data_IF_219209034016
#
_entry.id   IF_219209034016
#
_cell.length_a   1.000
_cell.length_b   1.000
_cell.length_c   1.000
_cell.angle_alpha   90.00
_cell.angle_beta   90.00
_cell.angle_gamma   90.00
#
_symmetry.space_group_name_H-M   'P 1'
#
loop_
_entity.id
_entity.type
_entity.pdbx_description
1 polymer ?
#
# COMPACT_ATOMS: atom_id res chain seq x y z
N UNK A 1 -9.16 0.67 -8.26
CA UNK A 1 -9.29 0.66 -6.56
C UNK A 1 -8.84 1.53 -6.04
N UNK A 2 -7.18 1.94 -6.22
CA UNK A 2 -6.83 3.48 -5.43
C UNK A 2 -7.63 4.46 -5.97
N UNK A 3 -8.05 4.77 -6.92
CA UNK A 3 -8.39 5.70 -7.70
C UNK A 3 -10.24 6.19 -7.23
N UNK A 4 -10.61 4.65 -6.70
CA UNK A 4 -12.17 4.46 -6.26
C UNK A 4 -12.25 5.09 -4.65
N UNK A 5 -11.14 4.42 -4.13
CA UNK A 5 -10.92 5.02 -2.64
C UNK A 5 -10.87 6.26 -2.32
N UNK A 6 -9.85 6.71 -2.73
CA UNK A 6 -9.45 8.19 -2.86
C UNK A 6 -10.68 8.99 -3.39
N UNK A 7 -12.10 8.47 -4.58
CA UNK A 7 -13.28 9.42 -4.83
C UNK A 7 -14.13 9.00 -3.73
N UNK A 8 -14.10 8.30 -2.67
CA UNK A 8 -15.08 7.90 -1.71
C UNK A 8 -15.03 9.29 -0.59
N UNK A 9 -13.43 9.69 -0.34
CA UNK A 9 -12.72 10.08 0.87
C UNK A 9 -12.96 11.56 -0.14
N UNK A 10 -13.09 11.77 -1.07
CA UNK A 10 -13.20 13.80 -1.92
C UNK A 10 -14.58 13.83 -2.26
N UNK A 11 -15.95 12.74 -1.89
CA UNK A 11 -17.15 13.33 -2.13
C UNK A 11 -17.81 13.46 -0.37
N UNK A 12 -17.58 13.43 0.29
CA UNK A 12 -17.75 13.62 1.76
C UNK A 12 -18.50 14.88 1.92
N UNK A 13 -18.16 15.74 0.97
CA UNK A 13 -18.71 17.31 1.16
C UNK A 13 -19.78 17.47 -0.31
N UNK A 14 -20.22 16.85 -1.07
CA UNK A 14 -20.97 16.66 -2.12
C UNK A 14 -21.22 17.62 -2.88
N UNK A 15 -19.91 18.61 -3.35
CA UNK A 15 -20.20 19.52 -3.89
C UNK A 15 -18.83 19.45 -5.10
N UNK A 16 -18.11 18.66 -5.29
CA UNK A 16 -17.29 18.07 -6.31
C UNK A 16 -17.48 16.97 -7.19
N UNK A 17 -17.87 16.81 -8.18
CA UNK A 17 -17.58 15.53 -9.17
C UNK A 17 -16.38 14.93 -9.61
N UNK A 18 -15.53 14.23 -9.28
CA UNK A 18 -14.51 13.53 -10.20
C UNK A 18 -12.97 13.76 -10.57
N UNK A 19 -12.28 13.13 -9.44
CA UNK A 19 -10.93 13.03 -10.14
C UNK A 19 -10.45 12.75 -11.35
N UNK A 20 -10.17 13.01 -12.63
CA UNK A 20 -9.24 12.33 -13.33
C UNK A 20 -7.74 11.65 -13.50
N UNK A 21 -7.25 10.79 -13.81
CA UNK A 21 -6.08 9.57 -13.82
C UNK A 21 -5.74 9.46 -15.21
N UNK A 22 -6.13 10.19 -16.17
CA UNK A 22 -5.45 9.87 -17.14
C UNK A 22 -4.16 10.89 -18.10
N UNK A 23 -3.13 11.00 -17.30
CA UNK A 23 -1.59 11.71 -17.87
C UNK A 23 -0.88 11.37 -17.31
N UNK A 24 0.12 10.83 -17.99
CA UNK A 24 1.71 10.51 -16.91
C UNK A 24 2.65 11.39 -16.37
N UNK A 25 3.56 10.62 -15.42
CA UNK A 25 4.90 10.40 -15.49
C UNK A 25 5.39 10.41 -14.16
N UNK A 26 6.61 9.05 -14.21
CA UNK A 26 7.36 9.55 -12.80
C UNK A 26 8.30 9.86 -12.63
N UNK A 27 7.57 10.35 -11.36
CA UNK A 27 8.56 11.31 -10.55
C UNK A 27 9.51 10.53 -9.43
N UNK A 28 10.43 9.87 -9.94
CA UNK A 28 11.50 9.52 -8.95
C UNK A 28 11.32 8.68 -7.75
N UNK A 29 11.40 7.93 -7.44
CA UNK A 29 11.93 6.59 -6.60
C UNK A 29 13.19 6.06 -7.54
N UNK A 30 14.22 7.09 -7.96
CA UNK A 30 15.30 6.26 -8.01
C UNK A 30 16.53 7.40 -8.59
N UNK A 31 17.48 7.67 -7.72
CA UNK A 31 18.81 7.93 -7.84
C UNK A 31 19.73 6.69 -8.04
N UNK A 32 19.62 6.30 -9.23
CA UNK A 32 20.41 5.19 -10.03
C UNK A 32 19.74 4.38 -11.47
N UNK A 33 20.35 5.38 -12.62
CA UNK A 33 20.58 5.50 -13.46
C UNK A 33 20.73 6.65 -14.36
N UNK A 34 21.69 6.99 -14.84
CA UNK A 34 22.09 7.98 -15.57
C UNK A 34 23.49 7.83 -16.52
N UNK A 35 23.23 6.86 -17.25
CA UNK A 35 24.47 6.36 -18.41
C UNK A 35 23.62 5.69 -19.88
N UNK A 36 23.36 6.69 -20.53
CA UNK A 36 23.19 6.51 -21.98
C UNK A 36 22.36 7.43 -22.62
N UNK A 37 23.48 8.78 -23.29
CA UNK A 37 23.21 9.04 -24.80
C UNK A 37 22.06 8.91 -25.60
N UNK A 38 21.81 10.32 -25.88
CA UNK A 38 21.08 11.05 -27.41
C UNK A 38 20.86 10.71 -28.38
N UNK A 39 19.85 10.46 -29.42
CA UNK A 39 19.99 10.97 -30.76
C UNK A 39 19.00 10.04 -31.53
N UNK A 40 18.22 9.97 -32.56
CA UNK A 40 17.34 11.06 -32.69
C UNK A 40 16.84 10.70 -33.97
N UNK A 41 15.36 11.54 -34.84
CA UNK A 41 15.26 11.81 -35.88
C UNK A 41 13.72 10.16 -36.45
N UNK A 42 13.32 11.03 -37.80
CA UNK A 42 11.94 11.66 -37.97
C UNK A 42 10.63 11.56 -38.21
N UNK A 43 9.37 12.28 -38.21
CA UNK A 43 8.07 11.95 -38.61
C UNK A 43 7.75 11.54 -40.65
N UNK A 44 6.94 11.23 -40.53
CA UNK A 44 6.35 10.92 -42.22
C UNK A 44 4.90 10.99 -41.96
N UNK A 45 4.19 11.82 -43.01
CA UNK A 45 2.64 11.88 -42.82
C UNK A 45 2.16 10.97 -44.29
N UNK A 46 0.38 11.25 -44.56
CA UNK A 46 -0.44 11.86 -45.11
C UNK A 46 -1.36 10.09 -45.50
N UNK A 47 -2.84 9.85 -45.31
CA UNK A 47 -3.66 11.10 -46.31
C UNK A 47 -5.11 10.43 -45.78
N UNK A 48 -6.21 11.19 -46.12
CA UNK A 48 -7.42 11.01 -45.65
C UNK A 48 -8.38 10.37 -46.88
N UNK A 49 -9.48 11.03 -47.06
CA UNK A 49 -10.83 10.85 -46.19
C UNK A 49 -12.17 10.19 -46.46
N UNK A 50 -12.92 10.34 -45.74
CA UNK A 50 -14.80 10.41 -46.35
C UNK A 50 -15.46 11.17 -45.47
N UNK A 51 -16.54 11.56 -46.37
CA UNK A 51 -17.70 12.58 -45.95
C UNK A 51 -19.04 11.49 -45.30
N UNK A 52 -19.78 11.98 -44.21
CA UNK A 52 -21.31 12.30 -44.50
C UNK A 52 -21.95 13.62 -43.27
N UNK A 53 -21.80 14.95 -43.73
CA UNK A 53 -23.29 15.09 -43.13
C UNK A 53 -23.65 15.22 -41.45
N UNK A 54 -22.76 16.43 -41.04
CA UNK A 54 -23.00 17.27 -39.77
C UNK A 54 -23.61 18.81 -40.06
N UNK A 55 -25.08 18.41 -39.79
CA UNK A 55 -26.02 19.95 -40.12
C UNK A 55 -27.18 19.66 -39.32
N UNK A 56 -27.53 19.28 -38.03
CA UNK A 56 -28.67 19.63 -37.61
C UNK A 56 -28.10 20.19 -36.33
N UNK A 57 -27.88 21.33 -36.43
CA UNK A 57 -27.90 22.99 -35.66
C UNK A 57 -28.39 22.61 -34.64
N UNK A 58 -28.08 23.01 -33.05
CA UNK A 58 -28.89 23.85 -31.84
C UNK A 58 -29.87 23.37 -31.23
N UNK A 59 -29.68 22.06 -30.95
CA UNK A 59 -30.15 21.75 -28.87
C UNK A 59 -29.57 22.08 -27.87
N UNK A 60 -29.53 23.39 -27.20
CA UNK A 60 -29.09 24.14 -26.42
C UNK A 60 -28.25 22.66 -25.37
N UNK A 61 -26.97 22.34 -25.98
CA UNK A 61 -26.20 21.80 -24.90
C UNK A 61 -25.38 22.76 -24.06
N UNK A 62 -25.83 23.34 -22.99
CA UNK A 62 -24.86 23.96 -22.07
C UNK A 62 -23.91 22.67 -22.09
N UNK A 63 -22.16 22.98 -22.77
CA UNK A 63 -21.44 21.76 -22.57
C UNK A 63 -21.66 21.57 -20.60
N UNK A 64 -21.41 20.30 -20.30
CA UNK A 64 -21.24 19.66 -19.18
C UNK A 64 -19.90 20.60 -18.12
N UNK A 65 -20.50 21.52 -17.23
CA UNK A 65 -19.74 22.22 -16.73
C UNK A 65 -18.43 21.42 -16.55
N UNK A 66 -17.14 21.95 -16.44
CA UNK A 66 -15.83 21.12 -16.49
C UNK A 66 -15.68 20.27 -15.88
N UNK A 67 -15.75 19.24 -15.37
CA UNK A 67 -15.48 18.11 -14.33
C UNK A 67 -14.46 18.12 -13.77
N UNK A 68 -13.85 19.00 -12.60
CA UNK A 68 -12.69 19.03 -12.42
C UNK A 68 -11.45 19.27 -13.30
N UNK A 69 -10.84 19.91 -12.16
CA UNK A 69 -9.87 21.28 -12.46
C UNK A 69 -8.40 20.15 -13.15
N UNK A 70 -7.61 21.21 -13.29
CA UNK A 70 -6.00 20.86 -13.99
C UNK A 70 -5.34 20.55 -12.99
N UNK A 71 -5.33 19.86 -12.04
CA UNK A 71 -4.55 19.44 -10.61
C UNK A 71 -4.50 18.08 -10.92
N UNK A 72 -3.15 17.64 -11.31
CA UNK A 72 -2.38 16.36 -11.17
C UNK A 72 -2.07 16.19 -9.90
N UNK A 73 -2.09 14.91 -9.08
CA UNK A 73 -1.98 14.26 -8.00
C UNK A 73 -1.49 13.43 -8.49
N UNK A 74 0.47 13.35 -7.46
CA UNK A 74 1.38 12.11 -7.43
C UNK A 74 0.52 10.90 -6.89
N UNK A 75 1.22 9.62 -7.65
CA UNK A 75 0.62 8.21 -7.27
C UNK A 75 0.71 7.96 -5.88
N UNK A 76 1.29 8.48 -5.02
CA UNK A 76 1.95 8.65 -3.30
C UNK A 76 1.12 9.36 -3.09
N UNK A 77 0.22 10.13 -3.07
CA UNK A 77 -0.76 10.91 -2.79
C UNK A 77 -1.57 9.92 -1.60
N UNK A 78 -2.43 8.83 -2.31
CA UNK A 78 -3.45 8.13 -1.95
C UNK A 78 -2.81 7.48 -0.77
N UNK A 79 -1.14 7.16 -0.28
CA UNK A 79 -0.53 6.07 -0.01
C UNK A 79 -0.86 7.22 1.43
N UNK A 80 0.37 8.29 1.18
CA UNK A 80 0.35 9.14 2.27
C UNK A 80 -0.75 10.17 2.68
N UNK A 81 -1.62 10.13 2.08
CA UNK A 81 -3.38 10.44 2.79
C UNK A 81 -3.43 9.76 3.63
N UNK A 82 -3.88 8.35 3.32
CA UNK A 82 -4.31 6.89 4.04
C UNK A 82 -3.39 6.86 5.63
N UNK A 83 -2.02 6.69 5.28
CA UNK A 83 -0.73 6.85 6.39
C UNK A 83 -0.90 8.27 6.98
N UNK A 84 -1.19 9.41 6.55
CA UNK A 84 -1.33 10.63 7.93
C UNK A 84 -2.87 10.21 8.56
N UNK A 85 -4.00 9.73 7.73
CA UNK A 85 -5.56 9.77 8.17
C UNK A 85 -5.38 9.03 9.52
N UNK A 86 -4.99 7.60 9.27
CA UNK A 86 -5.07 6.40 10.12
C UNK A 86 -4.04 6.24 11.06
N UNK A 87 -2.89 7.27 11.36
CA UNK A 87 -2.02 7.09 12.02
C UNK A 87 -1.12 6.11 11.52
N UNK A 88 -0.66 5.94 10.56
CA UNK A 88 0.32 4.39 10.41
C UNK A 88 1.57 4.48 10.45
N UNK A 89 1.97 5.05 11.61
CA UNK A 89 3.79 4.96 11.98
C UNK A 89 4.36 3.70 11.98
N UNK A 90 4.34 2.37 11.12
CA UNK A 90 4.54 1.32 11.00
C UNK A 90 5.97 1.52 10.86
N UNK A 91 6.44 2.21 9.60
CA UNK A 91 8.06 2.38 9.92
C UNK A 91 8.46 4.10 9.99
N UNK A 92 9.70 4.18 10.86
CA UNK A 92 9.99 5.63 10.87
C UNK A 92 11.28 5.96 10.02
N UNK A 93 11.05 5.55 8.76
CA UNK A 93 12.44 5.58 7.87
C UNK A 93 13.16 7.15 8.19
N UNK A 94 12.75 8.01 8.69
CA UNK A 94 14.19 8.70 9.22
C UNK A 94 14.75 8.64 9.97
N UNK A 95 14.40 7.49 10.95
CA UNK A 95 15.42 7.43 12.30
C UNK A 95 16.64 6.24 11.64
N UNK A 96 17.65 6.58 11.45
CA UNK A 96 18.78 5.86 10.56
C UNK A 96 19.98 6.13 11.54
N UNK A 97 21.38 5.20 11.26
CA UNK A 97 22.66 5.46 11.71
C UNK A 97 22.54 5.79 13.65
N UNK A 98 22.23 4.79 14.27
CA UNK A 98 22.05 4.25 15.35
C UNK A 98 22.89 3.50 15.60
N UNK A 99 23.49 2.50 14.62
CA UNK A 99 25.03 1.43 14.84
C UNK A 99 24.13 0.31 14.97
N UNK A 100 22.82 0.39 15.16
CA UNK A 100 22.09 -0.80 14.76
C UNK A 100 21.70 -1.29 12.70
N UNK A 101 22.40 -0.49 12.09
CA UNK A 101 21.98 -0.33 10.77
C UNK A 101 23.33 0.13 10.15
N UNK A 102 23.43 -0.14 8.65
CA UNK A 102 24.54 0.80 8.16
C UNK A 102 24.43 2.40 7.74
N UNK A 103 23.19 2.71 8.05
CA UNK A 103 23.25 4.14 7.27
C UNK A 103 24.18 5.24 8.22
N UNK A 104 24.98 5.85 6.99
CA UNK A 104 25.86 7.12 7.66
C UNK A 104 25.73 8.33 6.99
N UNK A 105 25.13 9.65 7.39
CA UNK A 105 25.05 9.76 8.58
C UNK A 105 24.02 9.75 9.90
N UNK A 106 24.22 9.29 11.07
CA UNK A 106 23.39 9.46 11.76
C UNK A 106 22.13 10.84 12.04
N UNK A 107 20.95 10.37 11.88
CA UNK A 107 19.50 11.43 11.63
C UNK A 107 19.81 12.23 12.98
N UNK A 108 19.75 11.56 13.75
CA UNK A 108 20.05 12.06 15.35
C UNK A 108 21.29 12.37 16.01
N UNK A 109 20.82 12.57 17.33
CA UNK A 109 21.73 12.32 18.29
C UNK A 109 22.04 11.56 19.13
N UNK A 110 23.05 11.12 19.60
CA UNK A 110 22.88 9.63 20.31
C UNK A 110 22.72 9.16 21.59
N UNK A 111 21.63 10.53 22.16
CA UNK A 111 21.57 10.29 23.47
C UNK A 111 19.77 10.47 23.34
N UNK A 112 19.49 10.11 22.35
CA UNK A 112 17.61 10.75 21.87
C UNK A 112 16.93 9.78 22.64
N UNK A 113 15.47 9.79 22.88
CA UNK A 113 14.52 9.22 23.58
C UNK A 113 13.81 8.12 22.56
N UNK A 114 13.10 7.19 22.88
CA UNK A 114 12.10 6.96 21.68
C UNK A 114 11.04 7.83 21.70
N UNK A 115 10.57 8.54 22.22
CA UNK A 115 9.15 9.28 22.60
C UNK A 115 10.01 10.49 21.16
N UNK A 116 11.11 10.53 21.49
CA UNK A 116 11.51 12.29 20.56
C UNK A 116 11.99 11.76 19.31
N UNK A 117 12.39 10.17 19.23
CA UNK A 117 12.70 9.73 17.72
C UNK A 117 11.28 9.51 17.40
N UNK A 118 10.01 9.38 17.46
CA UNK A 118 8.30 8.86 17.32
C UNK A 118 8.04 10.24 16.82
N UNK A 119 8.34 11.39 17.97
CA UNK A 119 7.46 12.61 17.77
C UNK A 119 7.77 13.51 16.37
N UNK A 120 8.33 12.82 15.29
CA UNK A 120 8.71 13.48 13.94
C UNK A 120 7.91 12.25 12.96
N UNK A 121 7.42 11.32 13.11
CA UNK A 121 7.38 10.26 11.98
C UNK A 121 6.56 10.53 11.15
N UNK A 122 5.27 11.46 11.48
CA UNK A 122 4.16 12.32 10.55
C UNK A 122 4.33 13.46 10.32
N UNK A 123 5.00 14.29 10.28
CA UNK A 123 5.53 15.65 9.85
C UNK A 123 5.29 15.82 8.86
N UNK A 124 5.20 14.83 7.95
CA UNK A 124 4.83 15.66 6.29
C UNK A 124 3.27 15.54 6.14
N UNK A 125 2.61 14.70 7.00
CA UNK A 125 0.92 14.82 7.37
C UNK A 125 0.29 16.23 7.12
N UNK A 126 1.05 17.47 7.70
CA UNK A 126 0.95 18.84 7.77
C UNK A 126 0.37 18.92 5.79
N UNK A 127 0.99 18.36 4.84
CA UNK A 127 1.00 18.98 3.66
C UNK A 127 -0.81 18.65 3.08
N UNK A 128 -0.66 17.51 3.49
CA UNK A 128 -2.01 16.46 2.99
C UNK A 128 -3.04 17.39 3.75
N UNK A 129 -3.45 18.09 5.03
CA UNK A 129 -4.05 18.84 5.21
C UNK A 129 -4.14 20.29 4.45
N UNK A 130 -3.07 20.92 3.81
CA UNK A 130 -3.30 21.81 3.48
C UNK A 130 -3.99 21.56 1.89
N UNK A 131 -4.07 20.62 1.19
CA UNK A 131 -4.21 20.09 0.03
C UNK A 131 -5.88 19.95 0.26
N UNK A 132 -6.80 21.01 1.50
CA UNK A 132 -8.35 20.26 2.34
C UNK A 132 -8.54 18.57 1.79
N UNK A 133 -7.80 17.80 2.09
CA UNK A 133 -8.59 16.29 2.12
C UNK A 133 -9.20 16.00 3.03
N UNK A 134 -10.26 15.46 3.60
CA UNK A 134 -11.24 14.89 4.55
C UNK A 134 -10.40 13.89 5.54
N UNK A 135 -10.47 14.17 7.04
CA UNK A 135 -10.08 12.86 7.70
C UNK A 135 -8.78 13.04 8.29
N UNK A 136 -8.05 14.28 7.35
CA UNK A 136 -6.18 13.98 8.07
C UNK A 136 -7.01 14.64 9.56
N UNK A 137 -6.17 14.53 10.37
CA UNK A 137 -6.47 14.61 12.20
C UNK A 137 -5.28 15.76 12.26
N UNK A 138 -5.85 16.77 13.51
CA UNK A 138 -5.55 17.48 14.15
C UNK A 138 -4.73 17.48 14.31
N UNK A 139 -4.11 16.44 15.45
CA UNK A 139 -2.50 16.26 15.69
C UNK A 139 -2.42 14.82 15.19
N UNK A 140 -1.16 14.31 14.99
CA UNK A 140 -0.53 13.51 14.57
C UNK A 140 -0.53 12.32 15.70
N UNK A 141 -0.64 10.64 15.12
CA UNK A 141 -1.09 9.46 16.35
C UNK A 141 0.05 9.31 16.12
N UNK A 142 1.34 9.62 16.91
CA UNK A 142 2.78 9.58 16.74
C UNK A 142 2.83 7.83 17.47
N UNK A 143 2.03 7.58 18.05
CA UNK A 143 1.74 5.71 18.63
C UNK A 143 1.28 5.11 17.87
N UNK A 144 0.31 5.45 16.97
CA UNK A 144 -0.45 4.55 15.93
C UNK A 144 -1.38 3.88 16.96
N UNK A 145 -1.79 4.62 17.86
CA UNK A 145 -3.16 4.17 19.19
C UNK A 145 -4.62 3.83 18.53
N UNK A 146 -4.73 4.49 17.38
CA UNK A 146 -5.98 4.72 16.21
C UNK A 146 -6.14 3.32 15.75
N UNK A 147 -5.23 2.47 15.14
CA UNK A 147 -4.86 1.23 14.68
C UNK A 147 -5.25 0.45 15.42
N UNK A 148 -4.49 0.10 16.58
CA UNK A 148 -4.35 -0.48 17.87
C UNK A 148 -5.78 -0.43 18.63
N UNK A 149 -6.48 0.44 18.41
CA UNK A 149 -7.76 0.03 18.76
C UNK A 149 -8.72 -0.34 18.18
N UNK A 150 -8.71 -0.22 16.95
CA UNK A 150 -9.80 -0.19 15.57
C UNK A 150 -8.85 -2.15 15.74
N UNK A 151 -8.25 -2.31 15.51
CA UNK A 151 -7.80 -3.26 14.90
C UNK A 151 -7.11 -4.49 16.43
N UNK A 152 -7.14 -3.94 17.66
CA UNK A 152 -6.69 -4.58 18.86
C UNK A 152 -5.16 -4.85 18.64
N UNK A 153 -4.26 -4.60 18.00
CA UNK A 153 -3.06 -4.31 17.87
C UNK A 153 -2.45 -5.50 18.09
N UNK A 154 -1.77 -5.95 19.61
CA UNK A 154 -1.48 -7.21 20.08
C UNK A 154 -2.25 -8.20 20.68
N UNK A 155 -3.75 -7.74 20.99
CA UNK A 155 -4.54 -8.39 21.39
C UNK A 155 -5.26 -9.02 20.60
N UNK A 156 -5.30 -9.88 19.65
CA UNK A 156 -6.05 -10.25 18.11
C UNK A 156 -6.32 -11.92 18.77
N UNK A 157 -6.15 -12.50 19.72
CA UNK A 157 -6.07 -13.95 19.89
C UNK A 157 -7.47 -14.67 20.16
N UNK A 158 -8.42 -13.06 19.91
CA UNK A 158 -9.67 -14.07 20.19
C UNK A 158 -10.32 -13.70 18.37
N UNK A 159 -9.92 -13.53 17.72
CA UNK A 159 -10.07 -14.04 15.56
C UNK A 159 -9.35 -15.54 15.31
N UNK A 160 -10.11 -15.69 14.22
CA UNK A 160 -9.94 -16.86 13.86
C UNK A 160 -9.75 -16.99 12.34
N UNK A 161 -9.12 -18.16 12.03
CA UNK A 161 -8.86 -18.30 10.58
C UNK A 161 -7.81 -17.14 9.14
N UNK A 162 -6.77 -17.10 10.22
CA UNK A 162 -6.02 -16.43 9.76
C UNK A 162 -4.48 -16.76 10.11
N UNK A 163 -3.66 -17.04 8.52
CA UNK A 163 -1.97 -17.18 8.74
C UNK A 163 -1.40 -16.23 8.50
N UNK A 164 -0.46 -16.20 9.43
CA UNK A 164 0.63 -14.80 9.01
C UNK A 164 1.77 -15.71 8.04
N UNK A 165 2.34 -15.17 7.13
CA UNK A 165 3.09 -15.52 6.43
C UNK A 165 4.37 -14.71 6.13
N UNK A 166 5.50 -14.84 6.76
CA UNK A 166 6.33 -12.96 6.62
C UNK A 166 7.82 -13.71 6.56
N UNK A 167 8.68 -13.12 5.13
CA UNK A 167 9.93 -13.27 4.63
C UNK A 167 10.95 -12.83 5.76
N UNK A 168 12.05 -14.30 5.71
CA UNK A 168 13.15 -13.55 7.10
C UNK A 168 14.11 -12.60 6.19
N UNK A 169 14.03 -12.74 5.14
CA UNK A 169 15.03 -11.43 4.30
C UNK A 169 13.86 -10.20 4.14
N UNK A 170 12.44 -9.78 4.79
CA UNK A 170 11.73 -9.06 4.25
C UNK A 170 11.89 -8.30 5.83
N UNK A 171 12.34 -6.50 5.39
CA UNK A 171 12.51 -6.07 6.61
C UNK A 171 10.88 -5.52 7.00
N UNK A 172 9.69 -5.81 6.77
CA UNK A 172 9.25 -5.58 7.29
C UNK A 172 7.99 -6.55 8.27
N UNK A 173 8.79 -8.14 8.23
CA UNK A 173 8.69 -8.93 9.41
C UNK A 173 8.66 -8.48 10.73
N UNK A 174 9.71 -7.57 10.80
CA UNK A 174 9.90 -6.91 12.58
C UNK A 174 8.16 -6.48 12.74
N UNK A 175 7.53 -5.99 11.74
CA UNK A 175 6.54 -5.36 12.45
C UNK A 175 5.03 -6.31 12.70
N UNK A 176 5.77 -7.71 11.71
CA UNK A 176 4.47 -8.80 11.60
C UNK A 176 3.91 -9.59 13.22
N UNK A 177 3.24 -10.45 12.73
CA UNK A 177 3.50 -11.49 13.49
C UNK A 177 3.79 -13.07 13.28
N UNK A 178 4.40 -13.00 14.41
CA UNK A 178 5.75 -14.05 14.35
C UNK A 178 5.31 -15.47 14.76
N UNK A 179 5.88 -16.50 14.47
CA UNK A 179 5.66 -17.70 15.00
C UNK A 179 5.59 -17.88 16.30
N UNK A 180 4.86 -18.97 17.00
CA UNK A 180 3.90 -19.74 16.57
C UNK A 180 2.53 -19.28 16.00
N UNK A 181 2.54 -18.01 16.36
CA UNK A 181 1.53 -16.71 16.47
C UNK A 181 0.11 -16.58 17.52
N UNK A 182 -0.82 -16.23 18.05
CA UNK A 182 -1.39 -15.88 18.86
C UNK A 182 -2.35 -16.55 19.77
N UNK A 183 -2.50 -17.54 18.83
CA UNK A 183 -4.10 -18.12 19.37
C UNK A 183 -3.91 -19.70 18.01
N UNK A 184 -4.04 -21.11 18.52
CA UNK A 184 -4.15 -22.38 17.38
C UNK A 184 -5.45 -21.96 16.16
N UNK A 185 -5.73 -21.12 16.23
CA UNK A 185 -6.73 -20.67 15.27
C UNK A 185 -6.08 -19.56 14.44
N UNK A 186 -4.91 -18.32 15.08
CA UNK A 186 -3.64 -17.58 14.17
C UNK A 186 -2.61 -18.02 14.16
N UNK A 187 -2.25 -18.96 12.91
CA UNK A 187 -0.89 -19.51 12.85
C UNK A 187 -0.16 -18.47 12.16
N UNK A 188 1.47 -18.48 12.47
CA UNK A 188 2.01 -17.71 12.25
C UNK A 188 3.74 -18.66 11.11
N UNK A 189 4.14 -18.64 9.97
CA UNK A 189 5.38 -19.02 9.97
C UNK A 189 6.34 -18.00 9.25
N UNK A 190 7.49 -18.22 9.22
CA UNK A 190 9.20 -17.43 8.63
C UNK A 190 9.31 -18.41 7.58
N UNK A 191 9.03 -17.75 6.13
CA UNK A 191 9.74 -18.20 4.81
C UNK A 191 11.36 -18.30 4.88
N UNK A 192 12.28 -18.98 5.36
CA UNK A 192 13.69 -18.71 5.34
C UNK A 192 14.29 -18.51 3.63
N UNK A 193 14.72 -17.86 3.82
CA UNK A 193 15.34 -16.69 2.71
C UNK A 193 14.29 -16.21 1.58
N UNK A 194 12.81 -15.98 2.16
CA UNK A 194 11.68 -15.34 1.72
C UNK A 194 11.54 -13.72 1.69
N UNK A 195 11.97 -13.02 0.63
CA UNK A 195 11.57 -11.36 0.64
C UNK A 195 9.97 -11.07 1.09
N UNK A 196 9.57 -9.97 0.96
CA UNK A 196 8.44 -9.67 1.12
C UNK A 196 6.89 -10.24 0.37
N UNK A 197 6.60 -10.75 0.97
CA UNK A 197 5.04 -12.15 0.53
C UNK A 197 5.48 -12.80 -0.58
N UNK A 198 7.07 -13.78 -0.77
CA UNK A 198 7.22 -14.38 -0.91
C UNK A 198 6.34 -15.83 -1.71
N UNK A 199 5.38 -16.25 -0.93
CA UNK A 199 4.49 -17.03 -0.83
C UNK A 199 3.43 -16.53 -1.99
N UNK A 200 3.11 -15.40 -2.25
CA UNK A 200 2.09 -14.99 -3.21
C UNK A 200 2.30 -14.76 -4.45
N UNK A 201 3.73 -14.94 -5.13
CA UNK A 201 4.49 -15.02 -6.26
C UNK A 201 4.30 -16.41 -6.80
N UNK A 202 4.05 -16.73 -8.53
CA UNK A 202 4.09 -17.64 -8.97
C UNK A 202 5.36 -18.77 -8.58
N UNK A 203 5.13 -20.18 -8.70
CA UNK A 203 5.88 -21.05 -8.29
C UNK A 203 6.87 -21.14 -9.29
N UNK A 204 7.91 -21.26 -8.85
CA UNK A 204 9.44 -21.22 -9.43
C UNK A 204 10.37 -22.01 -9.09
N UNK A 205 11.38 -22.94 -10.45
CA UNK A 205 12.16 -24.00 -9.70
C UNK A 205 13.25 -23.49 -8.93
N UNK A 206 13.32 -22.37 -8.95
CA UNK A 206 14.63 -21.56 -8.00
C UNK A 206 14.06 -21.31 -6.63
N UNK A 207 12.67 -21.26 -6.00
CA UNK A 207 11.32 -21.46 -5.06
C UNK A 207 12.61 -22.28 -3.86
N UNK A 208 12.56 -21.72 -2.79
CA UNK A 208 13.64 -22.13 -1.46
C UNK A 208 12.02 -23.18 -1.25
N UNK A 209 12.84 -24.80 -0.49
CA UNK A 209 11.74 -25.16 0.08
C UNK A 209 11.35 -24.85 1.28
N UNK A 210 11.37 -23.69 1.88
CA UNK A 210 11.09 -23.02 2.60
C UNK A 210 9.45 -22.70 2.25
N UNK A 211 9.41 -21.70 0.95
CA UNK A 211 8.23 -21.39 0.31
C UNK A 211 7.40 -22.57 0.22
N UNK A 212 7.95 -23.39 -0.72
CA UNK A 212 7.17 -24.52 -1.12
C UNK A 212 6.06 -25.35 0.42
N UNK A 213 6.98 -24.95 1.74
CA UNK A 213 6.38 -25.73 2.60
C UNK A 213 5.13 -24.86 3.07
N UNK A 214 5.68 -23.70 3.06
CA UNK A 214 4.48 -22.79 3.73
C UNK A 214 3.22 -22.19 2.57
N UNK A 215 3.77 -22.70 1.71
CA UNK A 215 2.28 -22.57 0.83
C UNK A 215 1.18 -23.63 0.52
N UNK A 216 2.29 -24.88 0.97
CA UNK A 216 1.68 -26.30 1.16
C UNK A 216 0.21 -25.88 3.00
N UNK A 217 1.18 -25.66 3.63
CA UNK A 217 0.26 -25.39 5.02
C UNK A 217 -0.57 -24.07 4.45
N UNK A 218 -0.65 -22.99 3.64
CA UNK A 218 -1.46 -22.04 3.09
C UNK A 218 -2.85 -22.77 2.51
N UNK A 219 -2.20 -23.77 1.73
CA UNK A 219 -3.68 -24.69 0.64
C UNK A 219 -4.30 -25.48 2.06
N UNK A 220 -3.70 -26.15 2.66
CA UNK A 220 -4.03 -27.19 3.68
C UNK A 220 -5.18 -26.31 4.57
N UNK A 221 -4.88 -25.18 5.01
CA UNK A 221 -5.94 -24.00 5.94
C UNK A 221 -6.90 -23.93 5.56
N UNK A 222 -6.83 -23.12 3.71
CA UNK A 222 -7.87 -22.71 3.23
C UNK A 222 -8.68 -23.38 2.93
N UNK A 223 -8.25 -24.72 2.63
CA UNK A 223 -8.43 -25.87 1.91
C UNK A 223 -9.95 -26.50 3.16
N UNK A 224 -9.50 -26.28 4.47
CA UNK A 224 -9.73 -26.70 5.75
C UNK A 224 -11.09 -25.20 6.05
N UNK A 225 -10.84 -24.30 6.33
CA UNK A 225 -11.88 -23.51 6.21
C UNK A 225 -12.52 -23.64 5.35
N UNK A 226 -12.60 -23.32 4.23
CA UNK A 226 -13.57 -23.45 3.17
C UNK A 226 -14.42 -25.12 3.51
N UNK A 227 -13.94 -25.90 3.71
CA UNK A 227 -14.58 -27.57 4.39
C UNK A 227 -15.78 -26.98 5.79
N UNK A 228 -15.40 -26.23 6.43
CA UNK A 228 -15.97 -26.04 7.90
C UNK A 228 -17.00 -25.10 7.15
N UNK A 229 -17.30 -24.25 6.35
CA UNK A 229 -18.06 -23.12 6.03
C UNK A 229 -19.39 -24.14 5.16
N UNK A 230 -18.61 -24.86 4.56
CA UNK A 230 -19.58 -25.83 3.52
C UNK A 230 -20.33 -26.83 4.62
N UNK A 231 -20.22 -27.18 5.78
CA UNK A 231 -20.68 -28.12 6.85
C UNK A 231 -20.10 -29.47 6.50
N UNK A 232 -19.30 -29.38 5.69
CA UNK A 232 -18.36 -30.52 5.41
C UNK A 232 -17.50 -31.19 7.04
N UNK A 233 -17.41 -31.91 7.15
CA UNK A 233 -17.34 -32.54 8.53
C UNK A 233 -15.66 -32.64 9.00
N UNK A 234 -15.22 -32.23 9.77
CA UNK A 234 -13.87 -31.65 9.59
C UNK A 234 -12.80 -32.90 10.16
N UNK A 235 -13.10 -33.87 9.39
CA UNK A 235 -12.30 -35.50 9.61
C UNK A 235 -11.47 -35.72 8.61
N UNK A 236 -11.48 -34.65 7.56
CA UNK A 236 -10.49 -35.52 6.52
C UNK A 236 -9.68 -34.24 6.61
N UNK A 237 -7.97 -34.90 6.19
CA UNK A 237 -6.67 -34.12 6.32
C UNK A 237 -5.83 -33.61 7.02
N UNK A 238 -5.86 -34.91 7.97
CA UNK A 238 -4.33 -34.90 8.40
C UNK A 238 -3.58 -35.79 7.88
N UNK A 239 -2.36 -35.57 7.28
CA UNK A 239 -1.45 -36.99 6.63
C UNK A 239 -0.48 -35.78 6.35
#
# INVERSE_FOLDING_TARGET
AVAQGLQVWYNVTGTKRCLDWSGQSSGSAADASSLAGTRGAPRAAAAGPSRASADAEAARRVPPAPTCADVHFGPDLAWGALTCNDGMNLVNTIVHGFGKDLYWPPSHPKNVTLAEVVKGSMSFCSEYKSMGLYGVPEKPDDWGAWMDTNYGGRAIGAHTSIFFSNGNLDPWTGGGVLPPGPSPDLLASIINQGGHHLDLFFETEDDPDSVRAVRKMERSLIARWVGKTQGADATAVIV
#
